data_IF_880564470051
#
_entry.id   IF_880564470051
#
_cell.length_a   1.000
_cell.length_b   1.000
_cell.length_c   1.000
_cell.angle_alpha   90.00
_cell.angle_beta   90.00
_cell.angle_gamma   90.00
#
_symmetry.space_group_name_H-M   'P 1'
#
loop_
_entity.id
_entity.type
_entity.pdbx_description
1 polymer ?
#
# COMPACT_ATOMS: atom_id res chain seq x y z
N UNK A 1 -3.85 29.24 82.33
CA UNK A 1 -5.31 30.09 82.16
C UNK A 1 -4.70 31.34 81.26
N UNK A 2 -5.18 31.37 79.97
CA UNK A 2 -6.58 32.40 79.75
C UNK A 2 -7.01 31.71 78.65
N UNK A 3 -8.17 31.87 78.84
CA UNK A 3 -9.37 30.89 77.70
C UNK A 3 -10.07 32.13 76.96
N UNK A 4 -10.78 31.88 75.42
CA UNK A 4 -11.55 32.51 74.77
C UNK A 4 -11.26 33.51 73.66
N UNK A 5 -11.96 33.12 72.63
CA UNK A 5 -12.86 33.36 71.57
C UNK A 5 -12.27 33.39 70.00
N UNK A 6 -13.00 32.16 69.60
CA UNK A 6 -14.03 32.15 68.86
C UNK A 6 -14.73 33.33 68.08
N UNK A 7 -14.39 33.26 66.26
CA UNK A 7 -15.61 33.82 65.44
C UNK A 7 -15.34 33.25 64.20
N UNK A 8 -16.34 32.20 63.70
CA UNK A 8 -16.54 31.69 62.33
C UNK A 8 -16.51 32.37 61.09
N UNK A 9 -15.79 32.89 60.30
CA UNK A 9 -16.42 33.24 58.75
C UNK A 9 -15.68 32.48 57.67
N UNK A 10 -16.04 31.55 57.19
CA UNK A 10 -17.18 31.35 56.02
C UNK A 10 -16.08 32.01 54.68
N UNK A 11 -16.54 31.33 53.55
CA UNK A 11 -16.25 31.61 51.97
C UNK A 11 -14.32 31.77 51.86
N UNK A 12 -14.08 31.10 50.61
CA UNK A 12 -14.57 30.39 49.68
C UNK A 12 -13.75 29.19 49.50
N UNK A 13 -14.38 28.26 48.88
CA UNK A 13 -14.66 27.34 48.16
C UNK A 13 -13.97 27.83 46.77
N UNK A 14 -12.87 28.20 46.66
CA UNK A 14 -12.10 28.27 45.26
C UNK A 14 -11.90 26.89 44.91
N UNK A 15 -12.91 26.30 43.89
CA UNK A 15 -13.24 25.27 42.88
C UNK A 15 -11.78 24.99 41.93
N UNK A 16 -10.76 25.08 42.00
CA UNK A 16 -10.05 24.68 40.64
C UNK A 16 -10.10 23.88 40.39
N UNK A 17 -11.27 22.99 39.46
CA UNK A 17 -11.04 22.43 38.55
C UNK A 17 -10.12 22.26 37.54
N UNK A 18 -8.50 21.52 37.90
CA UNK A 18 -7.77 21.21 37.29
C UNK A 18 -8.07 21.06 35.86
N UNK A 19 -8.59 21.57 34.46
CA UNK A 19 -8.73 21.00 33.28
C UNK A 19 -7.19 20.11 33.08
N UNK A 20 -7.29 18.85 32.86
CA UNK A 20 -6.74 18.06 32.45
C UNK A 20 -6.34 18.29 30.80
N UNK A 21 -5.82 18.87 30.38
CA UNK A 21 -5.48 18.95 29.06
C UNK A 21 -5.41 17.65 28.41
N UNK A 22 -6.99 17.29 27.40
CA UNK A 22 -6.43 16.05 26.84
C UNK A 22 -5.24 16.12 25.61
N UNK A 23 -3.67 15.97 25.87
CA UNK A 23 -3.30 15.43 25.17
C UNK A 23 -3.01 14.89 23.62
N UNK A 24 -3.98 15.19 23.08
CA UNK A 24 -4.29 14.15 21.66
C UNK A 24 -3.17 14.63 20.89
N UNK A 25 -2.27 13.53 21.11
CA UNK A 25 -0.60 13.83 20.16
C UNK A 25 -1.11 13.24 18.70
N UNK A 26 -1.71 13.91 18.12
CA UNK A 26 -1.63 13.71 16.71
C UNK A 26 -0.31 12.96 15.80
N UNK A 27 -0.06 11.81 15.58
CA UNK A 27 1.29 10.95 15.31
C UNK A 27 0.73 11.27 13.50
N UNK A 28 1.76 12.20 13.06
CA UNK A 28 1.53 12.93 11.49
C UNK A 28 2.24 10.94 11.42
N UNK A 29 1.40 10.49 10.05
CA UNK A 29 2.07 9.53 8.97
C UNK A 29 3.18 9.37 8.01
N UNK A 30 3.94 9.64 8.57
CA UNK A 30 5.53 9.54 7.69
C UNK A 30 5.16 8.77 6.47
N UNK A 31 4.64 9.27 5.42
CA UNK A 31 5.18 8.01 4.23
C UNK A 31 6.24 7.37 4.15
N UNK A 32 6.07 6.20 4.38
CA UNK A 32 6.98 5.40 4.52
C UNK A 32 8.24 5.81 2.89
N UNK A 33 9.77 6.14 3.12
CA UNK A 33 10.51 6.15 2.02
C UNK A 33 10.12 5.00 1.01
N UNK A 34 10.27 5.66 -0.03
CA UNK A 34 10.21 4.72 -1.25
C UNK A 34 11.58 3.78 -1.84
N UNK A 35 11.75 2.71 -1.43
CA UNK A 35 13.09 2.02 -1.76
C UNK A 35 13.10 1.54 -3.21
N UNK A 36 13.73 2.23 -4.14
CA UNK A 36 13.83 1.90 -5.65
C UNK A 36 14.95 0.54 -5.73
N UNK A 37 14.43 -1.01 -6.10
CA UNK A 37 15.83 -1.95 -6.19
C UNK A 37 15.68 -2.62 -7.65
N UNK A 38 16.84 -2.69 -8.13
CA UNK A 38 17.11 -3.61 -9.54
C UNK A 38 15.87 -4.57 -9.65
N UNK A 39 14.81 -4.62 -10.61
CA UNK A 39 14.15 -5.96 -11.10
C UNK A 39 14.85 -7.07 -10.56
N UNK A 40 16.08 -7.29 -10.80
CA UNK A 40 16.62 -8.65 -10.74
C UNK A 40 16.84 -9.30 -9.24
N UNK A 41 16.79 -8.62 -8.55
CA UNK A 41 16.30 -8.90 -6.90
C UNK A 41 15.04 -9.31 -6.70
N UNK A 42 13.79 -9.14 -7.61
CA UNK A 42 12.72 -10.25 -7.13
C UNK A 42 13.10 -11.53 -7.37
N UNK A 43 13.76 -12.15 -7.95
CA UNK A 43 13.97 -13.56 -8.03
C UNK A 43 14.84 -13.89 -6.54
N UNK A 44 15.63 -13.17 -5.75
CA UNK A 44 16.06 -13.54 -4.51
C UNK A 44 14.92 -13.19 -3.84
N UNK A 45 13.93 -13.06 -3.59
CA UNK A 45 12.81 -12.11 -2.28
C UNK A 45 12.41 -13.60 -1.62
N UNK A 46 12.57 -15.04 -2.75
CA UNK A 46 11.99 -16.26 -1.69
C UNK A 46 13.06 -16.60 -0.92
N UNK A 47 14.64 -16.49 -1.36
CA UNK A 47 15.36 -17.25 -0.30
C UNK A 47 15.64 -16.37 0.97
N UNK A 48 15.91 -15.18 0.52
CA UNK A 48 16.42 -14.35 1.58
C UNK A 48 15.96 -13.62 2.78
N UNK A 49 16.16 -13.60 4.15
CA UNK A 49 15.29 -13.00 4.72
C UNK A 49 15.11 -11.77 4.61
N UNK A 50 14.00 -10.91 4.80
CA UNK A 50 14.10 -9.62 4.75
C UNK A 50 15.61 -8.27 4.99
N UNK A 51 16.15 -8.99 6.37
CA UNK A 51 17.27 -8.26 6.74
C UNK A 51 18.21 -8.56 5.55
N UNK A 52 19.13 -9.88 5.16
CA UNK A 52 19.49 -10.23 4.41
C UNK A 52 19.61 -9.67 3.04
N UNK A 53 18.25 -9.78 2.62
CA UNK A 53 17.92 -8.81 1.43
C UNK A 53 17.89 -7.43 1.35
N UNK A 54 17.42 -6.91 2.36
CA UNK A 54 17.79 -5.19 2.96
C UNK A 54 19.53 -4.49 2.26
N UNK A 55 19.98 -6.02 3.16
CA UNK A 55 22.14 -5.46 2.93
C UNK A 55 22.29 -5.76 1.89
N UNK A 56 21.74 -6.70 1.23
CA UNK A 56 22.22 -7.47 -0.08
C UNK A 56 22.23 -5.97 -1.56
N UNK A 57 20.79 -5.79 -1.22
CA UNK A 57 20.01 -5.11 -1.73
C UNK A 57 19.53 -3.66 -1.51
N UNK A 58 20.26 -2.89 -0.88
CA UNK A 58 20.06 -1.48 -0.38
C UNK A 58 19.12 -0.59 -1.03
N UNK A 59 19.25 -0.43 -2.19
CA UNK A 59 18.42 0.20 -3.10
C UNK A 59 18.99 1.69 -3.20
N UNK A 60 18.36 2.29 -3.72
CA UNK A 60 18.05 3.83 -3.05
C UNK A 60 16.64 4.00 -2.62
N UNK A 61 16.87 4.79 -1.64
CA UNK A 61 16.13 5.72 -0.91
C UNK A 61 15.87 7.43 -1.91
N UNK A 62 14.38 7.16 -2.33
CA UNK A 62 13.48 8.43 -2.75
C UNK A 62 12.52 8.54 -2.31
N UNK A 63 11.87 10.11 -2.04
CA UNK A 63 11.21 10.21 -1.06
C UNK A 63 10.16 10.77 -1.62
N UNK A 64 9.95 10.91 -3.01
CA UNK A 64 8.61 11.24 -3.61
C UNK A 64 8.81 10.27 -5.51
N UNK A 65 7.66 9.70 -5.96
CA UNK A 65 7.78 9.01 -7.02
C UNK A 65 8.41 9.67 -8.24
N UNK A 66 7.88 10.92 -8.36
CA UNK A 66 8.46 12.22 -9.22
C UNK A 66 9.76 11.67 -9.62
N UNK A 67 10.73 11.34 -8.46
CA UNK A 67 11.84 11.47 -8.77
C UNK A 67 12.44 10.00 -9.24
N UNK A 68 11.78 9.03 -9.47
CA UNK A 68 11.88 7.60 -10.46
C UNK A 68 12.43 7.99 -11.49
N UNK A 69 13.29 7.16 -11.57
CA UNK A 69 13.04 6.80 -13.54
C UNK A 69 12.31 6.46 -14.22
N UNK A 70 12.08 6.72 -15.39
CA UNK A 70 10.62 6.61 -16.27
C UNK A 70 10.83 4.79 -16.90
N UNK A 71 9.81 4.29 -16.12
CA UNK A 71 9.47 3.01 -16.70
C UNK A 71 8.48 2.00 -15.93
N UNK A 72 8.34 1.21 -15.86
CA UNK A 72 7.53 0.01 -15.40
C UNK A 72 7.96 -0.21 -13.78
N UNK A 73 7.58 -0.44 -12.78
CA UNK A 73 7.88 -0.85 -12.03
C UNK A 73 6.92 -1.70 -11.05
N UNK A 74 7.42 -2.82 -10.47
CA UNK A 74 6.64 -3.56 -9.66
C UNK A 74 6.78 -3.56 -8.60
N UNK A 75 5.62 -2.57 -7.86
CA UNK A 75 5.61 -2.25 -6.29
C UNK A 75 5.19 -3.38 -5.30
N UNK A 76 6.18 -3.69 -4.40
CA UNK A 76 5.58 -4.09 -2.90
C UNK A 76 5.67 -3.22 -1.63
N UNK A 77 4.17 -3.11 -1.59
CA UNK A 77 4.31 -2.30 0.11
C UNK A 77 3.46 -3.48 1.21
N UNK A 78 4.43 -2.82 2.16
CA UNK A 78 3.88 -4.06 3.85
C UNK A 78 4.11 -3.07 4.85
N UNK A 79 3.07 -2.69 5.47
CA UNK A 79 3.33 -1.91 6.54
C UNK A 79 3.83 -0.92 6.47
N UNK A 80 5.28 -0.81 7.11
CA UNK A 80 6.23 0.55 6.31
C UNK A 80 6.94 -0.01 5.21
N UNK A 81 7.58 -1.36 4.51
CA UNK A 81 7.97 -1.36 3.41
C UNK A 81 7.13 -0.80 1.98
N UNK A 82 8.05 -0.07 1.44
CA UNK A 82 7.66 0.18 0.00
C UNK A 82 8.73 0.20 -0.85
N UNK A 83 8.94 -1.23 -1.57
CA UNK A 83 9.94 -1.32 -2.43
C UNK A 83 9.19 -1.64 -3.97
N UNK A 84 10.55 -0.66 -4.57
CA UNK A 84 9.64 -0.47 -6.01
C UNK A 84 10.96 -1.39 -6.95
N UNK A 85 10.79 -2.64 -7.67
CA UNK A 85 11.53 -3.20 -8.25
C UNK A 85 11.35 -2.57 -9.73
N UNK A 86 12.52 -2.15 -10.28
CA UNK A 86 12.78 -1.48 -11.95
C UNK A 86 13.80 -0.10 -11.75
N UNK A 87 13.97 0.77 -12.78
CA UNK A 87 12.73 0.59 -14.12
C UNK A 87 13.06 -0.63 -15.01
N UNK A 88 11.73 -0.98 -15.18
CA UNK A 88 11.37 -1.79 -16.28
C UNK A 88 10.94 -1.51 -17.67
N UNK A 89 11.64 -2.25 -18.92
CA UNK A 89 11.75 -1.95 -19.99
C UNK A 89 10.01 -1.76 -20.95
N UNK A 90 9.36 -3.19 -20.66
CA UNK A 90 8.69 -3.31 -20.49
C UNK A 90 7.59 -4.01 -19.50
N UNK A 91 5.71 -3.75 -20.70
CA UNK A 91 4.81 -4.16 -19.69
C UNK A 91 4.66 -5.91 -19.36
N UNK A 92 4.80 -6.09 -20.30
CA UNK A 92 4.74 -7.77 -20.23
C UNK A 92 5.64 -8.60 -19.26
N UNK A 93 6.93 -7.81 -19.48
CA UNK A 93 8.38 -8.19 -18.50
C UNK A 93 8.00 -7.65 -16.84
N UNK A 94 7.53 -6.83 -16.87
CA UNK A 94 6.25 -6.34 -15.25
C UNK A 94 5.71 -7.05 -14.92
N UNK A 95 4.88 -7.80 -16.08
CA UNK A 95 3.97 -8.63 -15.75
C UNK A 95 4.66 -10.22 -15.22
N UNK A 96 5.70 -10.73 -15.72
CA UNK A 96 5.88 -11.78 -15.59
C UNK A 96 6.44 -11.34 -14.41
N UNK A 97 6.82 -10.96 -13.71
CA UNK A 97 8.04 -10.16 -12.53
C UNK A 97 7.17 -9.79 -11.16
N UNK A 98 5.85 -10.13 -11.53
CA UNK A 98 4.54 -9.33 -10.52
C UNK A 98 4.22 -10.48 -10.38
N UNK A 99 3.76 -11.56 -11.07
CA UNK A 99 3.55 -12.90 -11.01
C UNK A 99 4.85 -13.87 -10.16
N UNK A 100 5.84 -13.54 -10.59
CA UNK A 100 7.04 -14.55 -9.71
C UNK A 100 6.84 -13.90 -8.35
N UNK A 101 6.59 -12.42 -7.77
CA UNK A 101 7.01 -12.10 -6.43
C UNK A 101 5.42 -12.23 -6.18
N UNK A 102 4.11 -11.93 -6.78
CA UNK A 102 3.00 -12.39 -5.70
C UNK A 102 3.03 -14.18 -5.79
N UNK A 103 3.62 -15.26 -6.24
CA UNK A 103 4.02 -16.61 -5.76
C UNK A 103 4.76 -16.47 -4.35
N UNK A 104 5.98 -15.64 -4.68
CA UNK A 104 6.88 -15.50 -3.66
C UNK A 104 5.71 -15.34 -1.94
N UNK A 105 5.31 -13.96 -2.46
CA UNK A 105 4.18 -13.63 -1.07
C UNK A 105 3.53 -14.49 -0.48
N UNK A 106 2.13 -14.77 -1.79
CA UNK A 106 1.56 -15.43 -1.21
C UNK A 106 2.24 -17.21 -0.19
N UNK A 107 3.40 -17.90 -0.87
CA UNK A 107 3.72 -18.97 -0.22
C UNK A 107 4.83 -18.63 1.33
N UNK A 108 4.64 -16.63 1.12
CA UNK A 108 5.44 -16.87 2.27
C UNK A 108 4.37 -16.43 3.87
N UNK A 109 3.38 -15.80 3.30
CA UNK A 109 1.93 -15.65 4.20
C UNK A 109 1.20 -16.91 4.46
N UNK A 110 1.09 -18.01 3.27
CA UNK A 110 0.74 -19.39 3.99
C UNK A 110 1.74 -19.70 5.17
N UNK A 111 2.64 -19.27 5.47
CA UNK A 111 4.07 -20.01 6.58
C UNK A 111 4.11 -18.81 7.74
N UNK A 112 3.44 -17.20 7.15
CA UNK A 112 3.18 -16.22 8.07
C UNK A 112 1.93 -15.62 8.14
N UNK A 113 0.99 -15.68 8.43
CA UNK A 113 -0.92 -15.10 7.83
C UNK A 113 -0.15 -13.44 8.95
N UNK A 114 0.80 -13.27 9.64
CA UNK A 114 0.99 -12.02 10.32
C UNK A 114 1.47 -10.77 8.83
N UNK A 115 1.67 -11.42 7.55
CA UNK A 115 2.28 -10.43 6.58
C UNK A 115 1.13 -10.27 5.31
N UNK A 116 0.20 -11.12 5.73
CA UNK A 116 -1.35 -10.63 4.48
C UNK A 116 -1.49 -9.52 4.50
N UNK A 117 -1.65 -8.26 4.79
CA UNK A 117 -1.77 -6.89 4.72
C UNK A 117 -0.38 -6.29 3.53
N UNK A 118 -0.72 -6.70 2.86
CA UNK A 118 0.30 -6.14 1.60
C UNK A 118 -0.35 -5.92 0.41
N UNK A 119 0.41 -5.04 -0.39
CA UNK A 119 -0.11 -4.16 -2.10
C UNK A 119 0.92 -4.70 -2.62
N UNK A 120 0.47 -5.53 -3.96
CA UNK A 120 1.29 -5.97 -5.09
C UNK A 120 1.04 -4.97 -6.20
N UNK A 121 1.50 -4.61 -6.69
CA UNK A 121 1.11 -3.50 -8.56
C UNK A 121 2.44 -3.87 -9.48
N UNK A 122 1.90 -3.52 -10.32
CA UNK A 122 2.54 -2.83 -11.27
C UNK A 122 2.08 -1.19 -11.88
N UNK A 123 2.87 -0.22 -11.32
CA UNK A 123 2.84 0.98 -11.98
C UNK A 123 3.63 1.30 -13.47
N UNK A 124 3.72 2.11 -13.94
CA UNK A 124 4.57 2.96 -15.00
C UNK A 124 4.59 4.58 -14.15
N UNK A 125 5.84 4.43 -13.93
CA UNK A 125 6.38 5.60 -13.24
C UNK A 125 7.32 6.69 -13.81
N UNK A 126 7.71 7.86 -13.72
CA UNK A 126 6.70 8.72 -12.73
C UNK A 126 5.28 8.99 -13.67
N UNK A 127 4.34 8.49 -12.66
CA UNK A 127 2.88 9.08 -13.43
C UNK A 127 2.71 10.54 -12.96
N UNK A 128 3.07 11.34 -14.39
CA UNK A 128 3.01 13.03 -14.16
C UNK A 128 1.05 12.86 -13.99
N UNK A 129 1.44 13.37 -12.50
CA UNK A 129 -0.14 13.96 -12.18
C UNK A 129 -1.15 14.79 -13.53
N UNK A 130 -1.75 14.23 -14.52
CA UNK A 130 -2.24 15.00 -15.19
C UNK A 130 -4.03 15.10 -14.52
N UNK A 131 -3.74 16.20 -13.36
CA UNK A 131 -4.80 16.57 -12.83
C UNK A 131 -5.84 17.56 -14.84
N UNK A 132 -6.14 16.72 -15.49
CA UNK A 132 -7.19 17.09 -16.09
C UNK A 132 -8.29 16.40 -15.86
N UNK A 133 -9.57 17.21 -15.15
CA UNK A 133 -10.61 17.52 -15.32
C UNK A 133 -11.53 16.50 -16.39
N UNK A 134 -12.29 15.68 -15.46
CA UNK A 134 -13.85 15.34 -16.17
C UNK A 134 -14.31 16.38 -16.75
N UNK A 135 -14.14 15.93 -18.24
CA UNK A 135 -14.77 16.68 -19.20
C UNK A 135 -16.15 16.16 -19.69
N UNK A 136 -17.62 16.31 -19.61
CA UNK A 136 -18.53 16.14 -19.55
C UNK A 136 -18.99 15.30 -21.14
N UNK A 137 -19.87 14.16 -20.65
CA UNK A 137 -20.41 13.48 -21.79
C UNK A 137 -21.40 14.77 -22.60
N UNK A 138 -21.91 14.36 -23.73
CA UNK A 138 -23.20 14.59 -24.29
C UNK A 138 -24.08 13.60 -24.30
N UNK A 139 -24.86 13.42 -23.61
CA UNK A 139 -26.24 12.53 -23.51
C UNK A 139 -27.03 13.17 -25.05
N UNK A 140 -27.36 12.01 -25.42
CA UNK A 140 -29.10 11.52 -26.08
C UNK A 140 -29.08 10.93 -27.22
N UNK A 141 -29.48 10.01 -27.32
CA UNK A 141 -30.33 8.85 -28.14
C UNK A 141 -31.76 9.46 -28.86
N UNK A 142 -32.28 8.70 -29.81
CA UNK A 142 -32.63 7.38 -29.93
C UNK A 142 -33.06 7.20 -31.26
N UNK A 143 -34.22 6.30 -31.76
CA UNK A 143 -33.90 4.42 -31.54
C UNK A 143 -34.12 4.27 -32.86
N UNK A 144 -33.82 2.31 -33.11
CA UNK A 144 -34.48 1.48 -33.87
C UNK A 144 -33.54 0.24 -33.55
N UNK A 145 -34.51 -1.08 -33.60
CA UNK A 145 -34.26 -2.24 -32.68
C UNK A 145 -33.30 -3.59 -33.52
N UNK A 146 -32.51 -4.09 -32.87
CA UNK A 146 -32.38 -5.52 -32.74
C UNK A 146 -31.45 -6.05 -32.18
N UNK A 147 -31.40 -7.04 -31.36
CA UNK A 147 -30.52 -7.89 -31.01
C UNK A 147 -29.89 -8.03 -29.48
N UNK A 148 -29.88 -8.32 -28.47
CA UNK A 148 -29.38 -9.24 -27.79
C UNK A 148 -29.30 -10.24 -27.81
N UNK A 149 -28.78 -11.10 -26.94
CA UNK A 149 -27.15 -11.11 -27.10
C UNK A 149 -26.01 -12.50 -27.29
N UNK A 150 -24.79 -12.33 -27.81
CA UNK A 150 -24.28 -13.66 -26.69
C UNK A 150 -22.95 -12.42 -26.07
N UNK A 151 -22.84 -12.71 -24.67
CA UNK A 151 -22.04 -13.05 -23.67
C UNK A 151 -20.83 -13.00 -23.61
N UNK A 152 -19.42 -12.61 -23.51
CA UNK A 152 -18.25 -12.01 -23.83
C UNK A 152 -17.36 -13.27 -23.78
N UNK A 153 -16.73 -12.91 -25.09
CA UNK A 153 -15.64 -14.18 -25.23
C UNK A 153 -14.73 -14.46 -24.01
N UNK A 154 -14.60 -15.85 -23.37
CA UNK A 154 -13.62 -15.94 -22.27
C UNK A 154 -12.33 -15.63 -22.70
N UNK A 155 -11.61 -14.61 -21.92
CA UNK A 155 -9.93 -14.65 -22.16
C UNK A 155 -9.29 -16.40 -21.78
N UNK A 156 -8.30 -16.71 -22.49
CA UNK A 156 -7.64 -17.58 -21.93
C UNK A 156 -7.04 -17.22 -20.19
N UNK A 157 -7.66 -17.89 -19.31
CA UNK A 157 -7.37 -18.09 -17.85
C UNK A 157 -6.33 -18.78 -17.99
N UNK A 158 -4.78 -18.42 -17.99
CA UNK A 158 -3.93 -19.28 -17.56
C UNK A 158 -3.87 -19.93 -16.12
N UNK A 159 -4.54 -19.39 -15.43
CA UNK A 159 -5.30 -19.57 -13.77
C UNK A 159 -5.79 -21.03 -14.48
N UNK A 160 -6.59 -21.54 -14.93
CA UNK A 160 -7.39 -22.62 -15.30
C UNK A 160 -6.04 -24.07 -15.73
N UNK A 161 -5.27 -23.25 -15.91
CA UNK A 161 -4.00 -24.63 -16.32
C UNK A 161 -3.18 -24.91 -14.87
N UNK A 162 -2.91 -24.12 -14.12
CA UNK A 162 -2.20 -23.99 -12.57
C UNK A 162 -2.54 -24.53 -12.23
N UNK A 163 -4.14 -24.74 -11.85
CA UNK A 163 -5.13 -25.50 -10.43
C UNK A 163 -5.18 -27.00 -11.21
N UNK A 164 -4.79 -27.31 -12.62
CA UNK A 164 -4.60 -28.56 -13.24
C UNK A 164 -3.45 -29.38 -12.73
N UNK A 165 -2.19 -28.56 -12.68
CA UNK A 165 -0.82 -28.85 -12.11
C UNK A 165 -0.42 -29.29 -10.31
N UNK A 166 -1.08 -28.23 -9.66
CA UNK A 166 -1.55 -28.88 -8.10
C UNK A 166 -2.61 -29.26 -7.57
N UNK A 167 -2.46 -31.21 -8.36
CA UNK A 167 -3.87 -31.33 -7.68
C UNK A 167 -3.78 -31.85 -6.48
N UNK A 168 -4.43 -31.51 -5.46
CA UNK A 168 -5.16 -31.02 -4.53
C UNK A 168 -6.00 -32.92 -4.46
N UNK A 169 -6.06 -33.76 -4.50
CA UNK A 169 -7.55 -34.49 -5.27
C UNK A 169 -6.51 -36.47 -4.60
#
# INVERSE_FOLDING_TARGET
>A
MNTMANRVTRLERGAWLAHLGSFFLVTALAASPIRVIDESAISFTSFLSRADFDQRYPGKLVDDPAQLETGWYVIYEHEALNYYFGPILLESIGEDYLDQLTEVVEAAVAQRPSIQDYRLELSYEPSIRSSSSSSAEPLAEPPLPNSLPPQPEPQPSFWGLIKKIFGFG
#
